data_IF_151613750618
#
_entry.id   IF_151613750618
#
_cell.length_a   1.000
_cell.length_b   1.000
_cell.length_c   1.000
_cell.angle_alpha   90.00
_cell.angle_beta   90.00
_cell.angle_gamma   90.00
#
_symmetry.space_group_name_H-M   'P 1'
#
loop_
_entity.id
_entity.type
_entity.pdbx_description
1 polymer ?
#
# COMPACT_ATOMS: atom_id res chain seq x y z
N UNK A 1 -23.19 -25.86 -12.64
CA UNK A 1 -23.01 -24.33 -12.18
C UNK A 1 -21.47 -23.75 -12.44
N UNK A 2 -21.10 -23.01 -13.89
CA UNK A 2 -19.61 -22.26 -13.63
C UNK A 2 -19.35 -20.86 -12.89
N UNK A 3 -18.47 -21.73 -11.53
CA UNK A 3 -18.28 -20.08 -10.95
C UNK A 3 -16.77 -20.28 -11.41
N UNK A 4 -16.74 -19.13 -11.61
CA UNK A 4 -15.33 -18.62 -12.66
C UNK A 4 -15.00 -17.68 -12.28
N UNK A 5 -15.52 -16.74 -11.20
CA UNK A 5 -14.73 -15.36 -10.76
C UNK A 5 -15.09 -15.70 -8.65
N UNK A 6 -13.98 -15.05 -8.27
CA UNK A 6 -14.10 -14.94 -6.74
C UNK A 6 -15.41 -14.11 -6.26
N UNK A 7 -16.08 -13.06 -6.96
CA UNK A 7 -17.00 -12.34 -6.63
C UNK A 7 -18.43 -13.61 -7.16
N UNK A 8 -18.68 -14.06 -8.26
CA UNK A 8 -19.72 -14.96 -8.22
C UNK A 8 -19.75 -15.95 -7.34
N UNK A 9 -18.64 -16.79 -6.77
CA UNK A 9 -18.38 -17.46 -5.60
C UNK A 9 -18.61 -16.98 -4.46
N UNK A 10 -18.28 -15.80 -3.67
CA UNK A 10 -18.83 -15.19 -2.71
C UNK A 10 -20.34 -14.81 -2.72
N UNK A 11 -20.90 -14.09 -4.15
CA UNK A 11 -22.51 -14.31 -4.24
C UNK A 11 -23.33 -15.28 -4.01
N UNK A 12 -23.20 -16.57 -4.48
CA UNK A 12 -23.41 -17.59 -4.55
C UNK A 12 -23.45 -18.24 -3.37
N UNK A 13 -22.52 -18.12 -2.20
CA UNK A 13 -22.80 -18.02 -0.69
C UNK A 13 -23.09 -17.39 -0.24
N UNK A 14 -24.03 -16.63 -0.58
CA UNK A 14 -24.31 -15.42 -0.02
C UNK A 14 -23.76 -14.69 1.35
N UNK A 15 -22.74 -14.12 0.98
CA UNK A 15 -21.89 -13.54 1.68
C UNK A 15 -21.47 -11.85 0.82
N UNK A 16 -22.06 -11.16 1.73
CA UNK A 16 -21.25 -9.74 1.34
C UNK A 16 -19.43 -9.74 2.09
N UNK A 17 -19.23 -9.03 0.97
CA UNK A 17 -17.64 -8.38 1.23
C UNK A 17 -16.66 -7.30 0.89
N UNK A 18 -15.80 -6.92 0.92
CA UNK A 18 -15.09 -5.84 1.14
C UNK A 18 -13.26 -6.42 0.44
N UNK A 19 -13.38 -5.84 -0.17
CA UNK A 19 -11.22 -6.19 -0.98
C UNK A 19 -10.77 -4.61 -0.64
N UNK A 20 -9.41 -4.79 0.02
CA UNK A 20 -8.49 -3.72 0.08
C UNK A 20 -7.33 -4.60 -0.59
N UNK A 21 -6.81 -3.88 -1.21
CA UNK A 21 -5.39 -3.63 -2.05
C UNK A 21 -4.40 -3.77 -0.69
N UNK A 22 -3.66 -4.86 -0.74
CA UNK A 22 -2.21 -4.61 0.04
C UNK A 22 -0.81 -5.02 -0.75
N UNK A 23 -0.59 -4.58 -1.78
CA UNK A 23 0.37 -4.49 -2.47
C UNK A 23 0.85 -2.93 -1.81
N UNK A 24 0.58 -1.83 -2.62
CA UNK A 24 1.41 -0.57 -2.47
C UNK A 24 0.96 0.08 -1.27
N UNK A 25 -0.58 0.26 -1.16
CA UNK A 25 -1.21 0.76 0.25
C UNK A 25 -2.71 -0.19 0.71
N UNK A 26 -2.87 -0.03 1.63
CA UNK A 26 -4.23 -0.64 2.39
C UNK A 26 -5.51 -0.04 1.73
N UNK A 27 -5.44 0.29 0.86
CA UNK A 27 -7.30 1.19 0.15
C UNK A 27 -7.77 -0.06 -0.04
N UNK A 28 -9.09 0.43 0.10
CA UNK A 28 -10.45 -0.16 -0.70
C UNK A 28 -10.30 -0.46 -2.17
N UNK A 29 -10.79 -1.31 -2.73
CA UNK A 29 -11.27 -1.40 -3.90
C UNK A 29 -12.81 -1.98 -3.75
N UNK A 30 -13.54 -0.60 -4.38
CA UNK A 30 -14.74 -0.94 -4.43
C UNK A 30 -14.78 -2.62 -5.34
N UNK A 31 -16.16 -3.18 -5.01
CA UNK A 31 -16.87 -4.39 -5.10
C UNK A 31 -17.41 -4.27 -6.78
N UNK A 32 -17.33 -3.45 -7.24
CA UNK A 32 -17.85 -3.04 -8.54
C UNK A 32 -16.81 -2.86 -9.71
N UNK A 33 -15.56 -2.35 -9.16
CA UNK A 33 -14.49 -2.87 -9.76
C UNK A 33 -13.80 -3.98 -9.95
N UNK A 34 -13.97 -4.51 -8.67
CA UNK A 34 -13.13 -6.34 -7.90
C UNK A 34 -13.83 -6.78 -9.01
N UNK A 35 -15.38 -7.07 -9.28
CA UNK A 35 -15.88 -7.63 -10.13
C UNK A 35 -15.51 -7.82 -11.71
N UNK A 36 -15.69 -6.29 -12.03
CA UNK A 36 -14.86 -6.29 -13.88
C UNK A 36 -13.31 -6.72 -13.55
N UNK A 37 -12.91 -6.43 -12.62
CA UNK A 37 -10.90 -6.96 -12.28
C UNK A 37 -11.23 -8.78 -12.57
N UNK A 38 -11.95 -9.22 -11.55
CA UNK A 38 -12.19 -10.51 -11.53
C UNK A 38 -12.81 -11.06 -13.17
N UNK A 39 -13.64 -10.48 -13.60
CA UNK A 39 -14.07 -10.74 -14.72
C UNK A 39 -12.92 -10.25 -16.18
N UNK A 40 -11.60 -10.10 -15.81
CA UNK A 40 -10.66 -9.43 -17.04
C UNK A 40 -11.35 -8.26 -17.52
N UNK A 41 -12.03 -7.67 -17.08
CA UNK A 41 -12.49 -6.55 -18.09
C UNK A 41 -12.18 -4.93 -17.70
N UNK A 42 -11.11 -5.19 -16.22
CA UNK A 42 -9.97 -4.11 -15.50
C UNK A 42 -9.26 -4.78 -15.22
N UNK A 43 -7.77 -3.70 -15.82
CA UNK A 43 -6.80 -4.56 -15.23
C UNK A 43 -6.91 -3.82 -13.10
N UNK A 44 -6.16 -5.00 -12.49
CA UNK A 44 -5.67 -5.16 -11.36
C UNK A 44 -4.96 -3.46 -10.85
N UNK A 45 -5.30 -2.45 -10.20
CA UNK A 45 -4.65 -0.90 -10.05
C UNK A 45 -3.58 -0.74 -9.37
N UNK A 46 -3.21 -1.59 -8.48
CA UNK A 46 -1.63 -1.71 -7.77
C UNK A 46 -1.12 -2.83 -7.78
N UNK A 47 -0.67 -3.47 -9.36
CA UNK A 47 0.06 -4.60 -9.02
C UNK A 47 1.33 -4.45 -8.42
N UNK A 48 2.35 -5.54 -7.97
CA UNK A 48 3.62 -5.13 -7.46
C UNK A 48 4.27 -6.55 -7.88
N UNK A 49 5.45 -6.55 -8.25
CA UNK A 49 5.71 -7.60 -8.93
C UNK A 49 5.14 -8.90 -9.80
N UNK A 50 4.29 -8.35 -10.79
CA UNK A 50 3.57 -8.84 -11.43
C UNK A 50 2.86 -9.59 -10.41
N UNK A 51 1.61 -9.50 -9.01
CA UNK A 51 0.93 -10.15 -8.97
C UNK A 51 -0.07 -8.75 -8.07
N UNK A 52 -1.15 -8.67 -7.95
CA UNK A 52 -2.14 -8.99 -7.50
C UNK A 52 -2.13 -9.31 -5.75
N UNK A 53 -2.29 -8.22 -4.94
CA UNK A 53 -2.17 -8.83 -3.12
C UNK A 53 -3.30 -7.96 -2.88
N UNK A 54 -3.90 -8.87 -2.12
CA UNK A 54 -5.63 -7.75 -1.62
C UNK A 54 -6.03 -8.86 -0.45
N UNK A 55 -6.30 -8.35 0.44
CA UNK A 55 -7.14 -8.81 2.13
C UNK A 55 -8.95 -8.62 0.76
N UNK A 56 -9.57 -9.75 0.74
CA UNK A 56 -10.52 -10.34 0.73
C UNK A 56 -11.41 -10.52 2.11
N UNK A 57 -12.25 -9.41 2.84
CA UNK A 57 -13.22 -10.03 3.78
C UNK A 57 -14.61 -9.80 3.19
N UNK A 58 -14.87 -11.25 4.15
CA UNK A 58 -16.74 -11.38 3.69
C UNK A 58 -17.02 -12.27 5.10
N UNK A 59 -18.58 -12.19 5.40
CA UNK A 59 -19.27 -12.66 6.73
C UNK A 59 -20.90 -12.72 5.46
N UNK A 60 -21.60 -13.70 6.52
CA UNK A 60 -22.60 -14.15 6.12
C UNK A 60 -23.87 -12.82 6.45
N UNK A 61 -24.51 -12.62 5.81
CA UNK A 61 -25.52 -11.83 6.51
C UNK A 61 -27.00 -11.87 7.49
N UNK A 62 -27.23 -13.42 7.46
CA UNK A 62 -28.18 -14.02 8.32
C UNK A 62 -27.57 -14.70 9.51
N UNK A 63 -26.59 -14.23 9.63
CA UNK A 63 -26.08 -14.62 11.48
C UNK A 63 -26.07 -13.45 12.19
N UNK A 64 -26.18 -14.22 13.76
CA UNK A 64 -26.41 -12.89 14.74
C UNK A 64 -25.30 -12.40 15.14
N UNK A 65 -24.44 -13.33 15.22
CA UNK A 65 -22.92 -13.11 15.31
C UNK A 65 -21.89 -12.33 13.68
N UNK A 66 -21.94 -11.17 13.32
CA UNK A 66 -21.16 -10.90 12.36
C UNK A 66 -19.53 -11.69 12.04
N UNK A 67 -19.04 -12.60 12.43
CA UNK A 67 -17.48 -12.76 12.07
C UNK A 67 -17.38 -12.64 11.01
N UNK A 68 -16.48 -12.10 10.96
CA UNK A 68 -15.72 -11.34 9.53
C UNK A 68 -14.23 -12.72 9.53
N UNK A 69 -14.59 -13.02 8.30
CA UNK A 69 -13.46 -14.06 7.79
C UNK A 69 -12.73 -13.50 6.52
N UNK A 70 -11.55 -13.32 6.63
CA UNK A 70 -10.56 -12.98 5.75
C UNK A 70 -9.44 -13.57 5.14
N UNK A 71 -9.40 -13.36 3.86
CA UNK A 71 -8.06 -14.20 2.72
C UNK A 71 -7.26 -12.83 2.47
N UNK A 72 -6.29 -13.82 2.54
CA UNK A 72 -4.56 -12.50 2.24
C UNK A 72 -4.25 -13.28 0.76
N UNK A 73 -4.55 -12.63 -0.25
CA UNK A 73 -4.56 -13.74 -1.62
C UNK A 73 -3.79 -12.91 -2.36
N UNK A 74 -2.47 -13.55 -2.88
CA UNK A 74 -1.37 -13.37 -4.05
C UNK A 74 -1.99 -13.95 -5.24
N UNK A 75 -2.60 -12.91 -6.25
CA UNK A 75 -2.74 -13.92 -7.80
C UNK A 75 -2.00 -12.86 -8.58
N UNK A 76 -1.28 -13.88 -9.43
CA UNK A 76 -0.55 -13.52 -10.85
C UNK A 76 -1.10 -12.92 -11.44
N UNK A 77 -0.84 -11.33 -12.31
CA UNK A 77 -1.61 -10.98 -13.32
C UNK A 77 -0.44 -10.78 -14.60
N UNK A 78 -1.53 -10.67 -15.47
CA UNK A 78 -0.42 -10.71 -16.96
C UNK A 78 0.30 -9.29 -17.47
N UNK A 79 0.75 -9.10 -18.27
CA UNK A 79 1.54 -8.06 -18.27
C UNK A 79 0.56 -6.57 -18.71
N UNK A 80 -0.73 -6.69 -19.02
CA UNK A 80 -2.04 -5.70 -19.18
C UNK A 80 -2.25 -5.16 -17.76
N UNK A 81 -1.86 -6.13 -16.40
CA UNK A 81 -2.44 -6.04 -15.57
C UNK A 81 -3.33 -6.90 -15.02
N UNK A 82 -3.54 -7.93 -16.27
CA UNK A 82 -5.31 -8.94 -15.79
C UNK A 82 -4.77 -10.05 -15.06
N UNK A 83 -5.60 -10.13 -14.14
CA UNK A 83 -5.75 -11.51 -13.45
C UNK A 83 -5.59 -12.41 -14.18
N UNK A 84 -5.05 -13.64 -13.80
CA UNK A 84 -4.90 -14.64 -14.81
C UNK A 84 -5.89 -16.10 -14.53
N UNK A 85 -7.05 -16.07 -14.92
CA UNK A 85 -8.18 -16.59 -14.88
C UNK A 85 -7.60 -18.07 -14.36
N UNK A 86 -7.08 -18.85 -14.69
CA UNK A 86 -6.37 -20.09 -14.56
C UNK A 86 -5.95 -20.22 -12.16
N UNK A 87 -5.26 -18.97 -12.23
CA UNK A 87 -5.21 -18.89 -10.71
C UNK A 87 -6.48 -18.88 -9.94
N UNK A 88 -7.67 -17.84 -10.38
CA UNK A 88 -8.33 -17.63 -9.51
C UNK A 88 -9.29 -18.81 -9.58
N UNK A 89 -9.42 -19.55 -10.80
CA UNK A 89 -10.11 -21.11 -10.35
C UNK A 89 -9.44 -22.42 -9.98
N UNK A 90 -8.21 -22.00 -9.77
CA UNK A 90 -7.80 -23.27 -8.99
C UNK A 90 -7.82 -22.68 -7.39
N UNK A 91 -8.09 -21.49 -7.41
CA UNK A 91 -8.28 -21.18 -6.13
C UNK A 91 -9.79 -21.51 -5.44
N UNK A 92 -10.28 -21.04 -6.24
CA UNK A 92 -12.31 -21.31 -6.36
C UNK A 92 -12.29 -23.02 -6.13
N UNK A 93 -11.82 -23.67 -6.69
CA UNK A 93 -11.93 -25.14 -7.21
C UNK A 93 -11.34 -25.57 -5.40
N UNK A 94 -10.51 -25.51 -4.94
CA UNK A 94 -9.63 -25.55 -3.78
C UNK A 94 -10.71 -25.67 -2.56
N UNK A 95 -11.17 -24.16 -2.19
CA UNK A 95 -11.45 -24.06 -1.64
C UNK A 95 -13.41 -24.30 -1.44
N UNK A 96 -13.41 -24.87 -2.52
CA UNK A 96 -15.08 -25.26 -2.69
C UNK A 96 -14.72 -27.54 -2.44
N UNK A 97 -13.39 -27.95 -2.78
CA UNK A 97 -13.18 -28.93 -2.59
C UNK A 97 -13.19 -29.47 -0.82
N UNK A 98 -12.67 -28.33 -0.44
CA UNK A 98 -12.03 -28.25 0.91
C UNK A 98 -13.43 -27.60 2.35
N UNK A 99 -14.22 -26.90 1.50
CA UNK A 99 -15.40 -26.21 2.52
C UNK A 99 -16.94 -26.76 1.68
N UNK A 100 -17.07 -27.45 1.06
CA UNK A 100 -18.30 -27.36 -0.07
C UNK A 100 -19.37 -26.03 0.17
N UNK A 101 -20.03 -26.20 0.15
CA UNK A 101 -21.35 -24.87 0.09
C UNK A 101 -21.09 -23.95 1.65
N UNK A 102 -20.96 -24.01 2.38
CA UNK A 102 -20.46 -23.45 3.81
C UNK A 102 -19.46 -22.50 4.20
N UNK A 103 -18.91 -21.20 3.29
CA UNK A 103 -17.82 -21.18 3.53
C UNK A 103 -17.64 -20.19 5.00
N UNK A 104 -18.61 -19.93 5.80
CA UNK A 104 -18.27 -19.76 7.09
C UNK A 104 -18.36 -20.29 8.05
N UNK A 105 -18.71 -21.60 7.90
CA UNK A 105 -18.97 -22.83 9.27
C UNK A 105 -17.25 -23.27 9.82
N UNK A 106 -17.21 -24.40 10.97
CA UNK A 106 -16.16 -23.82 11.44
C UNK A 106 -15.39 -24.14 10.33
N UNK A 107 -13.67 -23.53 10.40
CA UNK A 107 -12.49 -24.15 9.13
C UNK A 107 -12.15 -25.44 10.07
N UNK A 108 -12.21 -26.43 9.29
CA UNK A 108 -11.57 -27.79 9.47
C UNK A 108 -10.18 -27.52 10.09
N UNK A 109 -9.57 -28.31 10.55
CA UNK A 109 -7.32 -28.33 10.36
C UNK A 109 -7.03 -28.61 9.54
N UNK A 110 -7.83 -29.83 8.56
CA UNK A 110 -7.40 -30.20 7.37
C UNK A 110 -7.52 -28.94 6.53
N UNK A 111 -8.70 -28.26 6.72
CA UNK A 111 -8.71 -26.86 5.52
C UNK A 111 -8.10 -25.85 5.52
N UNK A 112 -7.59 -25.51 7.21
CA UNK A 112 -6.36 -24.64 7.66
C UNK A 112 -5.11 -24.88 6.85
N UNK A 113 -4.91 -26.05 7.17
CA UNK A 113 -3.67 -26.60 6.50
C UNK A 113 -3.34 -26.36 4.77
N UNK A 114 -4.76 -27.32 4.50
CA UNK A 114 -4.68 -27.08 2.81
C UNK A 114 -4.40 -25.17 2.68
N UNK A 115 -5.21 -24.19 3.08
CA UNK A 115 -4.92 -22.94 2.78
C UNK A 115 -3.65 -21.98 3.11
N UNK A 116 -3.00 -23.25 4.08
CA UNK A 116 -1.17 -22.42 4.67
C UNK A 116 -0.55 -23.13 3.45
N UNK A 117 -0.97 -24.17 2.85
CA UNK A 117 -0.43 -24.68 1.83
C UNK A 117 -0.55 -23.73 0.04
N UNK A 118 -0.85 -23.11 0.15
CA UNK A 118 -1.85 -22.49 -1.15
C UNK A 118 -1.23 -22.06 -1.71
N UNK A 119 -0.57 -21.84 -2.69
CA UNK A 119 0.27 -20.97 -3.90
C UNK A 119 -0.12 -19.55 -3.92
N UNK A 120 -1.84 -19.38 -3.67
CA UNK A 120 -1.73 -17.80 -3.68
C UNK A 120 -2.76 -17.07 -2.71
N UNK A 121 -2.12 -18.03 -1.12
CA UNK A 121 -2.17 -17.50 -0.11
C UNK A 121 -1.46 -16.74 0.43
N UNK A 122 -1.08 -15.68 1.19
CA UNK A 122 1.01 -15.00 1.70
C UNK A 122 0.01 -14.58 2.89
N UNK A 123 1.31 -14.50 3.99
CA UNK A 123 1.08 -13.78 5.34
C UNK A 123 1.44 -12.48 5.24
N UNK A 124 0.84 -11.51 5.24
CA UNK A 124 1.14 -10.30 5.17
C UNK A 124 2.12 -9.88 6.62
N UNK A 125 2.99 -8.53 6.10
CA UNK A 125 3.97 -8.32 7.62
C UNK A 125 3.17 -8.32 9.00
N UNK A 126 3.43 -8.53 10.21
CA UNK A 126 3.42 -7.61 11.22
C UNK A 126 2.71 -6.75 11.06
N UNK A 127 2.93 -5.46 10.57
CA UNK A 127 2.78 -4.01 10.35
C UNK A 127 1.73 -3.71 9.50
N UNK A 128 1.78 -4.51 8.21
CA UNK A 128 0.75 -4.66 7.17
C UNK A 128 -0.74 -4.90 7.66
N UNK A 129 -0.36 -6.26 8.72
CA UNK A 129 -1.94 -6.90 9.27
C UNK A 129 -2.16 -6.03 10.52
N UNK A 130 -1.43 -5.17 11.32
CA UNK A 130 -1.83 -4.49 12.41
C UNK A 130 -2.68 -3.00 11.92
N UNK A 131 -2.38 -2.41 10.54
CA UNK A 131 -2.73 -1.30 9.35
C UNK A 131 -3.66 -2.33 9.11
N UNK A 132 -4.06 -3.10 8.37
CA UNK A 132 -5.14 -3.76 8.06
C UNK A 132 -6.62 -3.94 8.66
N UNK A 133 -5.61 -4.46 9.89
CA UNK A 133 -7.00 -4.68 11.37
C UNK A 133 -7.36 -3.39 11.89
N UNK A 134 -6.67 -2.06 11.88
CA UNK A 134 -7.16 -0.65 12.31
C UNK A 134 -7.98 -0.27 11.55
N UNK A 135 -7.99 -0.34 10.04
CA UNK A 135 -8.84 0.45 8.93
C UNK A 135 -9.91 -0.84 8.89
N UNK A 136 -9.70 -1.82 9.10
CA UNK A 136 -10.99 -2.73 8.87
C UNK A 136 -11.84 -2.10 10.37
N UNK A 137 -11.00 -2.16 11.45
CA UNK A 137 -12.09 -2.03 12.78
C UNK A 137 -12.60 -0.44 12.49
N UNK A 138 -12.13 0.33 12.34
CA UNK A 138 -12.42 1.90 12.21
C UNK A 138 -13.50 1.49 10.68
N UNK A 139 -13.60 1.20 9.78
CA UNK A 139 -14.67 0.73 8.46
C UNK A 139 -15.75 -0.04 8.92
N UNK A 140 -15.93 -0.97 10.25
CA UNK A 140 -17.06 -1.77 10.49
C UNK A 140 -17.40 -1.02 11.77
N UNK A 141 -16.72 -0.13 11.97
CA UNK A 141 -16.97 0.70 13.59
C UNK A 141 -17.17 0.08 14.51
N UNK A 142 -16.03 -0.53 14.95
CA UNK A 142 -15.80 -1.69 15.79
C UNK A 142 -14.67 -0.91 16.59
N UNK A 143 -14.90 -1.25 18.23
CA UNK A 143 -13.76 -0.59 19.05
C UNK A 143 -12.29 -0.43 18.41
N UNK A 144 -11.39 0.08 19.17
CA UNK A 144 -10.11 -0.21 18.70
C UNK A 144 -9.35 -1.23 19.56
N UNK A 145 -8.24 -1.46 19.16
CA UNK A 145 -7.42 -2.93 19.93
C UNK A 145 -6.94 -1.89 21.49
N UNK A 146 -6.73 -3.06 22.21
CA UNK A 146 -6.34 -2.81 23.31
C UNK A 146 -5.06 -1.71 23.85
N UNK A 147 -4.18 -1.73 22.82
CA UNK A 147 -2.99 -1.16 22.31
C UNK A 147 -3.16 0.20 22.61
N UNK A 148 -4.75 0.73 22.08
CA UNK A 148 -4.73 1.82 21.66
C UNK A 148 -4.63 3.31 22.74
N UNK A 149 -5.26 3.00 24.07
CA UNK A 149 -4.98 3.86 25.04
C UNK A 149 -3.70 4.41 25.65
N UNK A 150 -2.60 3.22 25.24
CA UNK A 150 -1.31 3.29 25.38
C UNK A 150 -0.93 4.30 24.58
N UNK A 151 -1.07 4.00 22.89
CA UNK A 151 -0.36 4.57 22.03
C UNK A 151 -1.05 6.35 22.07
N UNK A 152 -2.31 6.14 22.36
CA UNK A 152 -2.44 7.84 22.69
C UNK A 152 -2.25 7.97 22.99
N UNK A 153 -2.05 7.85 24.57
CA UNK A 153 -1.11 8.51 26.06
C UNK A 153 -0.30 8.75 25.37
N UNK A 154 0.92 7.91 25.06
CA UNK A 154 2.01 8.59 24.65
C UNK A 154 2.17 9.61 23.72
N UNK A 155 1.52 9.69 22.41
CA UNK A 155 1.37 10.94 21.31
C UNK A 155 0.59 11.99 21.88
N UNK A 156 -0.17 11.63 22.70
CA UNK A 156 -0.61 13.23 23.53
C UNK A 156 0.43 13.62 24.49
N UNK A 157 1.27 13.57 24.85
CA UNK A 157 2.72 14.08 25.61
C UNK A 157 2.34 13.31 27.07
N UNK A 158 1.33 12.36 27.72
CA UNK A 158 1.35 11.34 28.81
C UNK A 158 2.35 10.87 29.26
N UNK A 159 3.62 10.82 28.58
CA UNK A 159 4.56 9.84 29.01
C UNK A 159 5.87 10.62 28.44
N UNK A 160 6.98 10.49 29.03
CA UNK A 160 8.17 10.82 28.23
C UNK A 160 8.64 10.27 27.13
N UNK A 161 8.65 11.03 26.15
CA UNK A 161 9.35 10.83 24.83
C UNK A 161 10.04 9.54 24.57
N UNK A 162 11.22 9.68 25.26
CA UNK A 162 12.03 8.66 25.51
C UNK A 162 11.18 6.83 25.64
N UNK A 163 10.12 6.87 26.42
CA UNK A 163 9.18 5.66 27.31
C UNK A 163 8.34 4.92 26.18
N UNK A 164 8.83 5.05 24.86
CA UNK A 164 8.36 3.99 24.01
C UNK A 164 8.19 2.84 22.91
N UNK A 165 9.69 2.16 24.20
CA UNK A 165 9.72 0.83 23.77
C UNK A 165 8.34 0.04 23.90
N UNK A 166 7.43 0.32 24.71
CA UNK A 166 6.15 -0.56 25.55
C UNK A 166 5.14 -0.24 24.18
N UNK A 167 5.02 0.44 23.12
CA UNK A 167 4.41 1.39 21.84
C UNK A 167 4.22 -0.06 20.81
N UNK A 168 3.44 -1.00 21.21
CA UNK A 168 3.07 -1.92 19.77
C UNK A 168 2.59 -1.23 18.76
N UNK A 169 3.15 -1.59 17.42
CA UNK A 169 2.43 -0.94 16.23
C UNK A 169 1.03 -1.34 16.04
N UNK A 170 0.37 -2.34 16.50
CA UNK A 170 -0.82 -1.73 16.91
C UNK A 170 -1.72 -0.85 17.21
N UNK A 171 -1.19 -0.52 18.43
CA UNK A 171 -1.74 0.76 18.79
C UNK A 171 -1.34 2.00 18.39
N UNK A 172 -0.04 2.21 17.40
CA UNK A 172 -0.18 3.18 16.60
C UNK A 172 -0.91 3.28 15.35
N UNK A 173 -1.00 2.01 14.68
CA UNK A 173 -2.22 1.58 13.70
C UNK A 173 -3.09 2.12 13.74
N UNK A 174 -3.86 2.04 14.79
CA UNK A 174 -5.31 2.31 15.58
C UNK A 174 -5.33 3.73 16.03
N UNK A 175 -4.12 4.42 16.13
CA UNK A 175 -4.28 5.95 16.49
C UNK A 175 -4.47 6.41 14.65
N UNK A 176 -3.67 6.10 13.98
CA UNK A 176 -3.19 6.50 12.07
C UNK A 176 -4.63 5.81 11.56
N UNK A 177 -5.28 4.86 11.90
CA UNK A 177 -6.81 4.71 11.73
C UNK A 177 -7.71 5.51 11.65
N UNK A 178 -7.47 6.34 13.33
CA UNK A 178 -8.50 7.07 13.93
C UNK A 178 -8.06 8.43 13.69
N UNK A 179 -7.56 9.18 12.86
CA UNK A 179 -7.25 10.62 12.52
C UNK A 179 -8.88 11.17 12.90
N UNK A 180 -10.10 10.98 12.84
CA UNK A 180 -10.73 11.87 12.80
C UNK A 180 -11.79 12.18 14.40
N UNK A 181 -10.90 10.57 15.10
CA UNK A 181 -11.44 10.44 16.54
C UNK A 181 -10.46 11.89 17.89
N UNK A 182 -10.89 11.46 18.66
CA UNK A 182 -10.57 11.92 20.44
C UNK A 182 -9.23 12.82 20.13
N UNK A 183 -9.29 13.97 18.81
CA UNK A 183 -8.47 14.78 18.67
C UNK A 183 -6.99 14.60 17.93
N UNK A 184 -7.32 13.13 17.83
CA UNK A 184 -5.85 12.28 17.20
C UNK A 184 -4.67 13.18 16.22
N UNK A 185 -5.66 13.99 15.55
CA UNK A 185 -4.79 14.99 14.41
C UNK A 185 -4.29 15.69 15.43
N UNK A 186 -4.72 16.49 16.20
CA UNK A 186 -3.90 17.80 16.77
C UNK A 186 -2.93 16.94 17.57
N UNK A 187 -3.43 15.99 18.35
CA UNK A 187 -2.58 15.35 19.58
C UNK A 187 -0.84 15.51 18.63
N UNK A 188 -1.08 14.19 16.94
CA UNK A 188 0.28 13.86 16.30
C UNK A 188 0.41 15.47 15.68
N UNK A 189 -0.48 16.57 15.49
CA UNK A 189 0.49 17.76 15.42
C UNK A 189 1.65 18.34 16.09
N UNK A 190 0.73 18.04 17.79
CA UNK A 190 2.00 18.44 18.63
C UNK A 190 2.79 17.19 19.43
N UNK A 191 3.33 16.56 18.74
CA UNK A 191 3.62 15.53 19.43
C UNK A 191 4.72 15.41 18.35
N UNK A 192 4.50 15.59 17.03
CA UNK A 192 5.43 15.15 15.91
C UNK A 192 7.03 16.09 16.12
N UNK A 193 7.05 17.74 16.21
CA UNK A 193 8.54 17.61 16.88
C UNK A 193 9.35 17.23 18.39
N UNK A 194 8.70 16.54 18.77
CA UNK A 194 9.42 15.90 19.71
C UNK A 194 9.65 13.77 20.15
N UNK A 195 9.14 13.77 18.59
CA UNK A 195 9.36 12.62 18.24
C UNK A 195 10.77 12.06 18.42
N UNK A 196 11.28 10.86 19.01
CA UNK A 196 12.17 10.15 18.79
C UNK A 196 12.29 9.14 17.14
N UNK A 197 13.23 9.10 16.38
CA UNK A 197 13.80 8.24 15.17
C UNK A 197 12.41 7.07 15.18
N UNK A 198 12.48 6.37 16.28
CA UNK A 198 11.94 5.06 15.95
C UNK A 198 10.26 5.14 16.02
N UNK A 199 9.75 5.80 16.80
CA UNK A 199 7.61 6.07 16.77
C UNK A 199 7.73 6.92 15.60
N UNK A 200 9.01 8.02 15.16
CA UNK A 200 8.09 9.02 14.36
C UNK A 200 8.37 7.99 12.95
N UNK A 201 8.90 7.19 12.76
CA UNK A 201 9.39 6.55 11.37
C UNK A 201 7.91 5.71 11.70
N UNK A 202 8.21 4.76 12.44
CA UNK A 202 6.51 3.63 12.74
C UNK A 202 4.86 4.63 12.57
N UNK A 203 4.98 5.94 12.81
CA UNK A 203 3.81 6.58 12.47
C UNK A 203 3.69 6.80 11.28
N UNK A 204 4.66 7.17 10.40
CA UNK A 204 4.87 7.52 8.97
C UNK A 204 4.39 6.52 8.28
N UNK A 205 4.88 5.61 8.37
CA UNK A 205 4.04 3.49 8.17
C UNK A 205 2.97 3.66 8.05
N UNK A 206 2.53 3.96 9.36
CA UNK A 206 1.07 4.15 9.62
C UNK A 206 -0.06 5.38 8.54
N UNK A 207 0.75 6.12 8.60
CA UNK A 207 0.05 7.18 8.30
C UNK A 207 -0.30 6.98 6.51
N UNK A 208 0.98 6.43 5.61
CA UNK A 208 1.15 6.64 4.30
C UNK A 208 -0.26 6.00 3.91
N UNK A 209 -1.20 5.19 4.64
CA UNK A 209 -2.18 4.69 4.14
C UNK A 209 -3.64 5.17 4.29
N UNK A 210 -3.73 6.50 4.77
CA UNK A 210 -4.45 7.41 5.46
C UNK A 210 -5.22 8.49 4.83
N UNK A 211 -6.27 8.43 4.51
CA UNK A 211 -6.96 9.26 3.58
C UNK A 211 -7.28 10.56 4.07
N UNK A 212 -7.73 10.50 5.44
CA UNK A 212 -8.21 11.77 6.14
C UNK A 212 -7.39 12.42 6.66
N UNK A 213 -6.23 12.21 6.60
CA UNK A 213 -5.16 13.69 7.09
C UNK A 213 -5.44 14.94 6.84
N UNK A 214 -5.81 15.54 7.44
CA UNK A 214 -5.92 17.59 6.84
C UNK A 214 -4.96 18.41 6.84
N UNK A 215 -5.57 18.83 6.27
CA UNK A 215 -3.97 20.33 5.99
C UNK A 215 -3.31 20.65 7.02
N UNK A 216 -3.85 20.66 8.21
CA UNK A 216 -2.71 21.51 9.06
C UNK A 216 -2.22 19.93 9.83
N UNK A 217 -2.50 19.03 10.05
CA UNK A 217 -1.45 17.44 10.02
C UNK A 217 -0.74 17.58 8.73
N UNK A 218 -0.81 17.70 7.42
CA UNK A 218 -0.13 17.66 6.29
C UNK A 218 0.96 18.61 6.09
N UNK A 219 0.18 19.53 6.71
CA UNK A 219 1.63 20.95 7.04
C UNK A 219 2.45 20.64 8.00
N UNK A 220 2.23 19.96 9.35
CA UNK A 220 2.88 19.76 10.11
C UNK A 220 4.16 18.61 10.05
N UNK A 221 3.23 17.09 8.68
CA UNK A 221 4.31 15.96 8.65
C UNK A 221 5.24 17.02 7.47
N UNK A 222 4.98 17.59 6.71
CA UNK A 222 5.66 18.02 5.79
C UNK A 222 7.22 19.27 6.88
N UNK A 223 6.41 19.30 7.72
CA UNK A 223 7.31 20.72 8.07
C UNK A 223 8.62 19.42 9.03
N UNK A 224 7.73 18.71 9.52
CA UNK A 224 8.51 17.58 10.27
C UNK A 224 9.57 17.01 9.32
N UNK A 225 9.34 16.63 8.04
CA UNK A 225 10.14 16.06 6.85
C UNK A 225 11.50 17.26 6.70
N UNK A 226 11.01 18.86 6.66
CA UNK A 226 11.79 19.57 6.41
C UNK A 226 13.28 19.56 7.20
N UNK A 227 12.85 19.48 8.72
CA UNK A 227 13.48 19.73 9.89
C UNK A 227 14.38 18.26 10.04
N UNK A 228 13.81 17.09 9.32
CA UNK A 228 14.66 15.98 9.67
C UNK A 228 15.71 15.85 8.41
N UNK A 229 15.28 16.64 7.30
CA UNK A 229 16.16 16.50 6.26
C UNK A 229 17.26 17.20 7.02
N UNK A 230 17.02 18.53 7.36
CA UNK A 230 18.58 19.44 8.04
C UNK A 230 19.05 18.96 8.58
N UNK A 231 19.01 17.83 10.00
CA UNK A 231 18.98 16.98 10.66
C UNK A 231 19.99 15.66 10.00
N UNK A 232 19.99 15.74 8.59
CA UNK A 232 20.66 14.31 7.91
C UNK A 232 20.00 13.13 8.18
N UNK A 233 18.64 13.16 8.80
CA UNK A 233 18.35 11.79 9.06
C UNK A 233 17.26 11.66 7.98
N UNK A 234 17.64 11.22 6.88
CA UNK A 234 17.29 10.93 5.35
C UNK A 234 16.11 10.38 5.46
N UNK A 235 16.41 8.76 6.16
CA UNK A 235 15.02 7.76 5.92
C UNK A 235 13.92 8.80 6.62
N UNK A 236 13.74 9.35 7.70
CA UNK A 236 12.38 9.74 8.22
C UNK A 236 11.74 10.59 7.55
N UNK A 237 13.26 11.48 6.87
CA UNK A 237 12.27 12.37 5.92
C UNK A 237 11.87 11.83 4.26
N UNK A 238 12.25 10.96 4.18
CA UNK A 238 11.69 9.79 3.30
C UNK A 238 10.42 9.49 3.57
N UNK A 239 10.30 9.12 4.86
CA UNK A 239 9.17 8.18 5.41
C UNK A 239 8.08 9.02 5.34
N UNK A 240 8.72 10.38 6.13
CA UNK A 240 7.38 11.61 6.33
C UNK A 240 6.49 11.87 4.49
N UNK A 241 7.58 12.05 3.79
CA UNK A 241 6.57 11.67 2.13
C UNK A 241 6.01 10.99 2.09
N UNK A 242 6.46 9.33 2.69
CA UNK A 242 5.72 8.60 2.04
C UNK A 242 4.15 8.69 3.24
N UNK A 243 3.95 9.28 4.70
CA UNK A 243 3.18 9.27 5.19
C UNK A 243 1.53 10.30 4.20
N UNK A 244 2.22 11.14 3.48
CA UNK A 244 1.47 12.10 2.85
C UNK A 244 1.48 11.66 1.45
N UNK A 245 1.64 10.85 1.00
CA UNK A 245 1.15 9.85 -0.15
C UNK A 245 -0.43 9.64 -0.26
N UNK A 246 -1.21 9.45 0.50
CA UNK A 246 -2.25 8.90 0.67
C UNK A 246 -3.60 10.32 0.87
N UNK A 247 -2.56 11.54 1.39
CA UNK A 247 -3.37 12.74 1.97
C UNK A 247 -4.61 13.31 0.78
N UNK A 248 -5.40 14.12 1.23
CA UNK A 248 -5.96 14.81 -0.06
C UNK A 248 -5.63 16.26 0.15
N UNK A 249 -4.45 17.04 0.77
CA UNK A 249 -3.74 17.76 0.78
C UNK A 249 -2.43 17.62 -0.37
N UNK A 250 -3.03 17.16 -1.28
CA UNK A 250 -1.80 16.98 -3.00
C UNK A 250 -0.89 18.13 -3.14
N UNK A 251 -1.50 19.54 -2.77
CA UNK A 251 -0.34 20.57 -3.13
C UNK A 251 0.53 20.46 -1.89
N UNK A 252 0.25 20.68 -1.32
CA UNK A 252 0.98 20.18 0.18
C UNK A 252 2.26 19.19 0.08
N UNK A 253 1.72 17.64 -0.29
CA UNK A 253 2.61 16.44 -0.63
C UNK A 253 3.51 16.57 -1.98
N UNK A 254 2.89 17.16 -3.16
CA UNK A 254 3.70 18.08 -4.21
C UNK A 254 4.70 19.01 -3.70
N UNK A 255 4.50 19.96 -2.90
CA UNK A 255 5.44 20.94 -2.62
C UNK A 255 7.09 20.32 -1.78
N UNK A 256 6.70 19.35 -1.10
CA UNK A 256 7.57 18.31 -0.44
C UNK A 256 7.94 17.27 -1.21
N UNK A 257 7.73 16.75 -2.20
CA UNK A 257 8.24 16.02 -3.68
C UNK A 257 9.33 16.58 -4.17
N UNK A 258 8.12 18.15 -4.50
CA UNK A 258 9.55 18.99 -5.13
C UNK A 258 10.81 19.52 -4.32
N UNK A 259 10.88 19.46 -3.04
CA UNK A 259 11.71 20.21 -2.45
C UNK A 259 12.66 19.33 -2.26
N UNK A 260 12.34 18.18 -1.91
CA UNK A 260 13.07 16.62 -1.76
C UNK A 260 13.83 16.21 -3.05
N UNK A 261 13.58 16.78 -3.93
CA UNK A 261 13.94 16.45 -5.34
C UNK A 261 15.10 16.96 -5.67
N UNK A 262 14.67 18.48 -5.29
CA UNK A 262 16.08 19.68 -4.79
C UNK A 262 17.03 19.48 -3.84
N UNK A 263 17.31 18.39 -3.26
CA UNK A 263 18.09 18.33 -2.12
C UNK A 263 19.08 17.17 -2.31
N UNK A 264 19.66 16.76 -1.20
CA UNK A 264 20.90 15.60 -1.25
C UNK A 264 20.03 14.22 -1.41
N UNK A 265 18.19 14.29 -1.50
CA UNK A 265 18.12 13.06 -1.37
C UNK A 265 18.00 12.35 -2.92
N UNK A 266 18.30 13.33 -3.91
CA UNK A 266 18.35 12.24 -5.18
C UNK A 266 19.66 11.61 -5.11
N UNK A 267 19.96 11.50 -4.13
CA UNK A 267 21.12 10.47 -4.40
C UNK A 267 21.11 9.03 -3.15
N UNK A 268 19.81 9.27 -2.37
CA UNK A 268 19.45 8.44 -1.81
C UNK A 268 18.53 7.30 -2.69
N UNK A 269 18.96 6.31 -2.83
CA UNK A 269 18.38 5.05 -3.66
C UNK A 269 16.63 4.56 -3.14
N UNK A 270 16.77 4.61 -1.68
CA UNK A 270 15.37 4.61 -0.71
C UNK A 270 14.37 5.81 -1.37
N UNK A 271 14.85 7.08 -1.94
CA UNK A 271 13.94 7.93 -1.90
C UNK A 271 13.23 7.57 -3.29
N UNK A 272 13.73 6.95 -4.63
CA UNK A 272 13.05 6.66 -5.41
C UNK A 272 12.53 5.39 -5.39
N UNK A 273 12.68 4.52 -4.63
CA UNK A 273 11.74 3.63 -4.27
C UNK A 273 10.48 4.05 -3.70
N UNK A 274 10.99 4.65 -2.56
CA UNK A 274 9.70 5.41 -1.72
C UNK A 274 8.75 6.25 -3.04
N UNK A 275 9.24 7.19 -3.79
CA UNK A 275 8.21 7.28 -5.07
C UNK A 275 7.76 6.74 -5.68
N UNK A 276 7.99 5.57 -6.61
CA UNK A 276 7.79 4.32 -7.21
C UNK A 276 6.72 3.81 -6.68
N UNK A 277 6.98 3.63 -5.07
CA UNK A 277 6.50 2.52 -4.44
C UNK A 277 5.12 3.17 -3.82
N UNK A 278 5.23 4.51 -3.48
CA UNK A 278 4.22 5.02 -2.23
C UNK A 278 3.70 6.32 -3.18
N UNK A 279 4.19 6.95 -3.64
CA UNK A 279 3.96 8.30 -4.19
C UNK A 279 3.88 8.57 -6.09
N UNK A 280 3.70 7.68 -6.58
CA UNK A 280 4.04 6.80 -8.08
C UNK A 280 2.45 7.44 -8.42
N UNK A 281 1.52 8.57 -7.93
CA UNK A 281 0.53 8.93 -8.45
C UNK A 281 0.87 10.21 -9.30
N UNK A 282 1.97 11.16 -8.30
CA UNK A 282 2.42 12.27 -8.82
C UNK A 282 3.29 12.16 -10.13
N UNK A 283 3.63 10.61 -10.44
CA UNK A 283 4.06 10.22 -11.90
C UNK A 283 3.46 10.36 -13.04
N UNK A 284 2.12 10.74 -12.90
CA UNK A 284 1.37 10.74 -13.83
C UNK A 284 1.33 12.10 -14.38
N UNK A 285 1.95 13.20 -13.72
CA UNK A 285 2.17 13.80 -14.61
C UNK A 285 3.47 13.91 -15.35
N UNK A 286 3.46 13.77 -16.84
CA UNK A 286 4.49 13.80 -17.79
C UNK A 286 5.85 14.26 -17.34
N UNK A 287 5.56 15.80 -16.93
CA UNK A 287 6.97 16.43 -16.79
C UNK A 287 8.03 16.25 -15.49
N UNK A 288 7.20 15.65 -14.44
CA UNK A 288 7.60 15.02 -13.13
C UNK A 288 8.68 13.43 -13.32
N UNK A 289 7.87 12.94 -14.20
CA UNK A 289 8.06 10.86 -14.60
C UNK A 289 9.31 11.39 -15.24
N UNK A 290 9.38 12.67 -16.21
CA UNK A 290 10.65 12.98 -17.27
C UNK A 290 11.76 13.02 -16.06
N UNK A 291 11.20 13.98 -15.26
CA UNK A 291 12.31 14.02 -14.09
C UNK A 291 12.61 13.24 -13.21
N UNK A 292 12.10 12.48 -12.72
CA UNK A 292 12.10 11.44 -11.92
C UNK A 292 13.24 10.10 -12.98
N UNK A 293 13.04 10.11 -14.14
CA UNK A 293 13.73 8.62 -14.86
C UNK A 293 15.15 9.18 -15.06
N UNK A 294 15.13 10.60 -15.70
CA UNK A 294 16.69 11.33 -15.70
C UNK A 294 17.31 11.30 -14.23
N UNK A 295 16.72 11.93 -12.84
CA UNK A 295 17.36 11.52 -12.35
C UNK A 295 18.07 10.19 -11.96
N UNK A 296 17.05 9.43 -11.92
CA UNK A 296 17.20 7.56 -11.83
C UNK A 296 18.58 7.42 -12.43
N UNK A 297 18.15 7.60 -13.76
CA UNK A 297 19.67 7.43 -14.78
C UNK A 297 20.15 7.79 -14.68
N UNK A 298 20.73 9.05 -13.82
CA UNK A 298 22.26 9.67 -13.55
C UNK A 298 23.15 9.18 -12.16
N UNK A 299 21.96 8.96 -11.36
CA UNK A 299 22.27 8.77 -9.77
C UNK A 299 22.43 7.34 -9.38
N UNK A 300 21.77 6.56 -9.86
CA UNK A 300 20.78 5.36 -9.37
C UNK A 300 20.50 4.17 -11.02
N UNK A 301 21.42 4.52 -11.68
CA UNK A 301 21.21 3.74 -13.41
C UNK A 301 20.73 2.58 -13.27
N UNK A 302 21.69 1.57 -12.15
CA UNK A 302 21.51 0.43 -11.38
C UNK A 302 19.41 -0.29 -11.57
N UNK A 303 19.30 0.45 -10.59
CA UNK A 303 17.77 0.48 -9.87
C UNK A 303 17.10 0.88 -11.12
N UNK A 304 17.14 1.22 -12.22
CA UNK A 304 16.57 2.16 -13.38
C UNK A 304 15.42 0.46 -14.15
N UNK A 305 15.81 -0.64 -14.67
CA UNK A 305 15.17 -1.40 -15.10
C UNK A 305 14.14 -2.39 -13.69
N UNK A 306 14.38 -2.02 -12.26
CA UNK A 306 13.19 -2.69 -11.57
C UNK A 306 12.24 -1.54 -11.56
N UNK A 307 12.56 -0.40 -11.46
CA UNK A 307 11.81 0.50 -11.11
C UNK A 307 10.81 0.98 -12.60
N UNK A 308 11.42 0.63 -13.55
CA UNK A 308 10.61 1.11 -14.91
C UNK A 308 9.81 -0.47 -14.65
N UNK A 309 10.09 -1.91 -14.79
CA UNK A 309 8.85 -2.54 -14.69
C UNK A 309 7.57 -2.43 -13.94
N UNK A 310 8.39 -1.95 -12.55
CA UNK A 310 7.35 -1.81 -11.28
C UNK A 310 6.63 -0.40 -12.04
N UNK A 311 6.85 0.41 -12.08
CA UNK A 311 6.18 1.77 -12.75
C UNK A 311 5.17 1.10 -13.99
N UNK A 312 5.79 0.39 -14.94
CA UNK A 312 5.09 0.18 -16.20
C UNK A 312 3.69 -0.68 -16.57
N UNK A 313 4.13 -1.29 -14.94
CA UNK A 313 3.10 -1.98 -14.69
C UNK A 313 1.44 -1.36 -13.63
N UNK A 314 1.62 -0.18 -13.20
CA UNK A 314 0.57 0.18 -13.10
C UNK A 314 -0.34 0.97 -13.99
N UNK A 315 -1.49 0.64 -14.53
CA UNK A 315 -2.33 0.73 -15.45
C UNK A 315 -2.51 2.44 -15.53
N UNK A 316 -2.49 3.00 -14.53
CA UNK A 316 -3.05 4.66 -14.99
C UNK A 316 -1.33 5.69 -15.11
N UNK A 317 -0.05 4.66 -15.33
CA UNK A 317 1.36 5.07 -15.26
C UNK A 317 1.36 4.49 -16.96
N UNK A 318 1.10 3.35 -17.05
CA UNK A 318 1.83 2.83 -17.90
C UNK A 318 2.01 2.88 -19.41
N UNK A 319 0.90 3.91 -20.17
CA UNK A 319 1.48 4.88 -21.37
C UNK A 319 2.30 5.64 -21.66
N UNK A 320 2.42 6.20 -19.86
CA UNK A 320 3.30 7.84 -19.94
C UNK A 320 4.59 7.48 -19.47
N UNK A 321 4.85 5.82 -18.76
CA UNK A 321 5.92 5.30 -18.65
C UNK A 321 6.19 4.79 -20.12
N UNK A 322 6.00 3.92 -21.23
CA UNK A 322 6.14 3.34 -22.36
C UNK A 322 6.88 4.64 -23.53
N UNK A 323 5.73 5.89 -23.04
CA UNK A 323 5.61 7.30 -24.30
C UNK A 323 7.73 7.26 -24.02
N UNK A 324 8.28 7.20 -22.39
CA UNK A 324 9.62 8.18 -22.23
C UNK A 324 10.86 6.94 -23.26
N UNK A 325 10.62 5.39 -23.60
CA UNK A 325 11.18 5.00 -24.28
C UNK A 325 11.77 5.32 -25.62
N UNK A 326 10.21 6.25 -25.95
CA UNK A 326 10.21 6.78 -27.02
C UNK A 326 10.79 8.34 -27.20
N UNK A 327 11.12 9.26 -26.21
CA UNK A 327 11.80 10.55 -26.02
C UNK A 327 12.88 10.27 -26.86
N UNK A 328 13.32 11.58 -27.99
CA UNK A 328 14.37 12.17 -28.99
C UNK A 328 15.18 12.78 -28.15
N UNK A 329 14.34 13.93 -26.84
CA UNK A 329 15.22 14.43 -26.26
C UNK A 329 15.89 13.94 -25.02
N UNK A 330 16.63 12.88 -24.40
CA UNK A 330 16.96 12.42 -23.58
C UNK A 330 18.69 12.72 -23.09
N UNK A 331 19.03 12.59 -21.42
CA UNK A 331 20.39 12.20 -21.51
C UNK A 331 21.24 10.91 -21.66
N UNK A 332 22.53 10.70 -22.13
CA UNK A 332 23.45 10.08 -22.50
C UNK A 332 22.93 8.86 -21.49
N UNK A 333 22.77 9.11 -20.14
CA UNK A 333 22.80 8.45 -18.79
C UNK A 333 20.75 7.44 -18.63
N UNK A 334 19.98 8.31 -19.78
CA UNK A 334 18.93 7.65 -19.42
C UNK A 334 18.58 6.85 -20.60
N UNK A 335 19.91 7.18 -21.71
CA UNK A 335 19.57 6.34 -23.31
C UNK A 335 20.52 5.27 -22.90
N UNK A 336 21.29 5.47 -22.28
CA UNK A 336 22.22 4.19 -21.41
C UNK A 336 21.40 2.67 -20.63
N UNK A 337 20.55 3.45 -20.03
CA UNK A 337 20.10 2.75 -18.73
C UNK A 337 18.44 2.29 -19.56
N UNK A 338 18.01 3.37 -20.33
CA UNK A 338 17.34 2.56 -21.48
C UNK A 338 17.74 1.34 -22.17
N UNK A 339 18.41 1.50 -23.08
CA UNK A 339 19.52 0.46 -23.39
C UNK A 339 19.52 -1.12 -22.69
N UNK A 340 19.73 -1.07 -21.14
CA UNK A 340 19.64 -2.11 -20.75
C UNK A 340 18.49 -2.85 -20.17
N UNK A 341 17.46 -2.23 -20.68
CA UNK A 341 15.94 -2.77 -20.61
C UNK A 341 15.71 -3.76 -21.57
N UNK A 342 16.34 -3.90 -23.27
CA UNK A 342 16.21 -4.96 -23.61
C UNK A 342 17.79 -5.65 -23.58
N UNK A 343 18.66 -4.99 -23.01
CA UNK A 343 19.85 -6.29 -23.08
C UNK A 343 18.90 -7.31 -21.89
N UNK A 344 18.53 -6.86 -21.31
CA UNK A 344 17.89 -8.01 -20.14
C UNK A 344 16.66 -9.07 -20.64
N UNK A 345 15.84 -8.54 -21.55
CA UNK A 345 14.95 -9.29 -22.20
C UNK A 345 15.05 -10.06 -23.20
N UNK A 346 16.88 -9.92 -23.93
CA UNK A 346 17.69 -11.15 -25.05
C UNK A 346 17.44 -12.14 -23.90
N UNK A 347 18.07 -11.93 -22.73
CA UNK A 347 18.47 -13.57 -21.77
C UNK A 347 17.67 -14.66 -21.31
N UNK A 348 16.32 -13.88 -21.31
CA UNK A 348 15.39 -15.21 -20.62
C UNK A 348 14.93 -16.02 -21.93
#
# INVERSE_FOLDING_TARGET
MNINTLTDFLQQAQCQFRIYDLGRKVTKISNSAFQKIAENKLPYPYPIQQHAYFGLTFWQVNKQLQDHFIWFLKLPVDEQGLLRITAQTSFIKMVVEAMGENLTGEISQDLQERLASNPFIFKPSTEKLAIFNAIMNTNFVRPASIFYPTAQAYFAGKKQWNEWQELGIQGIADLAARLNYDNNQQILINALPHLPQQPLQSLALCLEHQHDINTDLATAIAKQAEMELKANHQDSAILLLRALSSARAVGITKALLEQQFNSELIHNENWYVCIAGRCWSFLEDETLLNRFFEALANHHGSLFPQLFVDLVAIPSLRENVLKQLRLTARSPALSQAIGLLFSGAQGE
#
